data_IF_967340647858
#
_entry.id   IF_967340647858
#
_cell.length_a   1.000
_cell.length_b   1.000
_cell.length_c   1.000
_cell.angle_alpha   90.00
_cell.angle_beta   90.00
_cell.angle_gamma   90.00
#
_symmetry.space_group_name_H-M   'P 1'
#
loop_
_entity.id
_entity.type
_entity.pdbx_description
1 polymer ?
#
# COMPACT_ATOMS: atom_id res chain seq x y z
N UNK A 1 -5.70 33.01 -8.30
CA UNK A 1 -6.12 31.24 -8.41
C UNK A 1 -7.00 30.91 -7.93
N UNK A 2 -8.09 30.83 -8.38
CA UNK A 2 -9.80 30.49 -8.39
C UNK A 2 -9.19 29.23 -7.43
N UNK A 3 -10.19 28.70 -6.25
CA UNK A 3 -10.31 27.53 -5.62
C UNK A 3 -10.51 26.59 -7.36
N UNK A 4 -10.56 25.33 -6.86
CA UNK A 4 -10.84 24.39 -7.35
C UNK A 4 -10.62 23.61 -8.56
N UNK A 5 -9.36 24.03 -8.77
CA UNK A 5 -8.84 22.87 -9.99
C UNK A 5 -7.62 21.94 -9.42
N UNK A 6 -7.88 20.39 -9.82
CA UNK A 6 -6.22 19.83 -9.39
C UNK A 6 -5.36 20.32 -10.61
N UNK A 7 -4.09 20.16 -10.57
CA UNK A 7 -3.19 20.32 -11.25
C UNK A 7 -2.62 19.15 -11.85
N UNK A 8 -2.14 19.14 -13.09
CA UNK A 8 -2.35 18.14 -14.34
C UNK A 8 -1.53 17.00 -13.65
N UNK A 9 -0.39 17.70 -12.95
CA UNK A 9 0.91 16.36 -11.95
C UNK A 9 -0.17 15.60 -10.86
N UNK A 10 -0.86 16.54 -10.15
CA UNK A 10 -1.54 15.78 -8.87
C UNK A 10 -2.74 15.06 -9.22
N UNK A 11 -3.48 15.29 -10.38
CA UNK A 11 -4.66 14.85 -11.18
C UNK A 11 -4.01 13.47 -11.71
N UNK A 12 -2.68 13.15 -12.37
CA UNK A 12 -2.05 12.25 -12.88
C UNK A 12 -1.99 11.07 -11.93
N UNK A 13 -1.36 11.47 -11.10
CA UNK A 13 -0.65 10.54 -10.03
C UNK A 13 -1.99 10.28 -8.84
N UNK A 14 -3.17 10.65 -8.78
CA UNK A 14 -4.76 10.49 -8.61
C UNK A 14 -5.05 8.87 -8.98
N UNK A 15 -5.14 9.57 -10.72
CA UNK A 15 -5.41 8.27 -11.12
C UNK A 15 -4.32 7.30 -10.76
N UNK A 16 -3.17 7.49 -11.36
CA UNK A 16 -3.08 6.18 -11.04
C UNK A 16 -2.86 5.36 -9.39
N UNK A 17 -2.79 5.81 -8.63
CA UNK A 17 -2.89 5.67 -6.89
C UNK A 17 -4.19 5.32 -7.25
N UNK A 18 -5.25 6.07 -7.80
CA UNK A 18 -6.57 4.86 -7.40
C UNK A 18 -6.87 3.53 -8.25
N UNK A 19 -5.63 3.40 -9.88
CA UNK A 19 -5.97 2.40 -10.51
C UNK A 19 -5.33 0.77 -9.70
N UNK A 20 -3.95 1.32 -8.92
CA UNK A 20 -3.07 0.95 -8.64
C UNK A 20 -3.95 0.06 -6.99
N UNK A 21 -4.76 0.95 -6.31
CA UNK A 21 -5.17 0.68 -5.36
C UNK A 21 -7.07 -0.56 -5.48
N UNK A 22 -7.35 -0.40 -6.68
CA UNK A 22 -8.11 -1.18 -7.32
C UNK A 22 -7.51 -2.56 -7.85
N UNK A 23 -6.50 -2.18 -8.26
CA UNK A 23 -5.80 -3.77 -8.38
C UNK A 23 -5.04 -4.05 -7.06
N UNK A 24 -5.00 -3.79 -5.97
CA UNK A 24 -4.82 -4.13 -4.82
C UNK A 24 -5.92 -5.16 -4.16
N UNK A 25 -6.71 -4.19 -4.03
CA UNK A 25 -7.93 -4.68 -3.65
C UNK A 25 -8.94 -6.07 -4.57
N UNK A 26 -8.89 -6.20 -5.99
CA UNK A 26 -9.42 -7.19 -6.60
C UNK A 26 -8.07 -8.68 -6.65
N UNK A 27 -6.95 -8.23 -6.39
CA UNK A 27 -6.09 -9.19 -5.80
C UNK A 27 -6.55 -9.75 -4.25
N UNK A 28 -6.66 -9.12 -3.56
CA UNK A 28 -7.57 -9.23 -2.34
C UNK A 28 -8.68 -9.98 -1.79
N UNK A 29 -9.50 -9.55 -2.70
CA UNK A 29 -10.40 -10.37 -2.70
C UNK A 29 -10.80 -11.66 -3.75
N UNK A 30 -9.43 -11.74 -4.88
CA UNK A 30 -9.72 -12.83 -5.29
C UNK A 30 -9.27 -14.39 -4.87
N UNK A 31 -8.18 -13.71 -4.11
CA UNK A 31 -7.19 -14.92 -2.64
C UNK A 31 -8.41 -15.11 -1.86
N UNK A 32 -8.72 -17.17 -2.20
CA UNK A 32 -9.46 -17.44 -1.03
C UNK A 32 -8.91 -17.79 0.20
N UNK A 33 -9.65 -17.72 1.32
CA UNK A 33 -9.33 -17.88 2.53
C UNK A 33 -8.01 -18.38 2.73
N UNK A 34 -8.39 -20.18 2.26
CA UNK A 34 -7.46 -20.93 2.86
C UNK A 34 -6.19 -20.96 2.18
N UNK A 35 -6.46 -20.25 0.61
CA UNK A 35 -4.87 -19.58 0.39
C UNK A 35 -4.23 -18.29 0.90
N UNK A 36 -5.04 -17.65 2.12
CA UNK A 36 -4.58 -16.19 2.60
C UNK A 36 -3.33 -16.17 2.57
N UNK A 37 -2.83 -17.15 3.71
CA UNK A 37 -1.68 -16.94 4.58
C UNK A 37 -0.48 -18.07 3.46
N UNK A 38 -0.67 -18.71 2.14
CA UNK A 38 -0.14 -19.14 1.39
C UNK A 38 1.32 -18.24 1.11
N UNK A 39 2.46 -18.95 1.75
CA UNK A 39 3.80 -18.37 1.12
C UNK A 39 5.24 -19.00 1.83
N UNK A 40 6.18 -18.46 1.89
CA UNK A 40 7.76 -19.18 2.17
C UNK A 40 8.36 -18.19 2.38
N UNK A 41 9.24 -19.04 3.78
CA UNK A 41 10.09 -17.47 4.08
C UNK A 41 9.43 -16.57 4.43
N UNK A 42 10.23 -15.43 3.89
CA UNK A 42 9.73 -13.49 4.20
C UNK A 42 8.75 -13.25 3.51
N UNK A 43 8.38 -13.99 2.64
CA UNK A 43 6.93 -13.74 1.65
C UNK A 43 5.54 -14.67 1.99
N UNK A 44 4.66 -13.88 2.06
CA UNK A 44 3.15 -14.44 2.49
C UNK A 44 2.23 -13.44 1.98
N UNK A 45 1.45 -14.32 1.10
CA UNK A 45 0.02 -13.27 0.50
C UNK A 45 -0.42 -11.97 1.60
N UNK A 46 -0.92 -13.08 2.38
CA UNK A 46 -1.31 -11.70 3.57
C UNK A 46 -0.39 -10.60 4.10
N UNK A 47 0.87 -11.43 4.26
CA UNK A 47 1.92 -9.87 4.59
C UNK A 47 2.18 -8.93 3.55
N UNK A 48 2.17 -9.46 2.51
CA UNK A 48 2.56 -8.72 1.57
C UNK A 48 1.50 -7.46 0.68
N UNK A 49 0.55 -7.62 0.82
CA UNK A 49 -1.03 -7.19 1.00
C UNK A 49 -1.00 -6.16 2.10
N UNK A 50 -1.07 -6.50 3.19
CA UNK A 50 -0.74 -5.73 4.04
C UNK A 50 0.51 -5.00 4.45
N UNK A 51 1.82 -4.92 3.97
CA UNK A 51 2.98 -4.57 3.84
C UNK A 51 2.98 -3.44 2.22
N UNK A 52 2.14 -3.60 1.66
CA UNK A 52 1.97 -2.44 0.48
C UNK A 52 1.12 -1.59 1.31
N UNK A 53 0.37 -1.62 1.94
CA UNK A 53 -0.79 -0.72 2.64
C UNK A 53 -0.21 0.12 3.84
N UNK A 54 0.75 -0.60 4.62
CA UNK A 54 1.41 -0.26 5.40
C UNK A 54 2.45 0.61 5.34
N UNK A 55 3.07 0.71 4.35
CA UNK A 55 4.36 1.30 3.43
C UNK A 55 3.66 2.38 2.59
N UNK A 56 2.13 2.20 2.69
CA UNK A 56 1.52 3.53 1.52
C UNK A 56 1.24 4.37 3.10
N UNK A 57 0.96 3.47 4.42
CA UNK A 57 0.75 4.81 5.22
C UNK A 57 2.18 5.55 5.94
N UNK A 58 2.82 4.63 6.08
CA UNK A 58 4.40 5.57 6.06
C UNK A 58 4.39 6.42 5.18
N UNK A 59 4.45 6.51 3.78
CA UNK A 59 4.79 7.91 3.26
C UNK A 59 3.67 8.99 3.07
N UNK A 60 2.68 8.86 3.23
CA UNK A 60 1.96 9.45 3.88
C UNK A 60 2.27 10.26 5.24
N UNK A 61 3.45 10.11 6.15
CA UNK A 61 3.78 10.57 6.92
C UNK A 61 4.59 12.06 7.07
N UNK A 62 5.11 12.93 7.13
CA UNK A 62 5.90 13.35 7.45
C UNK A 62 6.85 13.11 8.37
N UNK A 63 7.21 11.89 9.56
CA UNK A 63 8.04 11.63 9.91
C UNK A 63 8.10 10.15 10.19
N UNK A 64 9.58 9.78 9.51
CA UNK A 64 9.96 8.06 9.21
C UNK A 64 9.94 7.87 11.17
N UNK A 65 10.42 8.61 11.49
CA UNK A 65 10.83 7.68 12.78
C UNK A 65 9.81 7.62 13.89
N UNK A 66 7.99 8.06 13.68
CA UNK A 66 6.82 8.15 14.32
C UNK A 66 6.19 6.40 14.24
N UNK A 67 6.58 5.81 12.49
CA UNK A 67 6.06 4.88 12.59
C UNK A 67 6.43 3.52 13.34
N UNK A 68 5.09 2.81 13.27
CA UNK A 68 4.98 2.02 14.23
C UNK A 68 4.55 0.67 13.56
N UNK A 69 5.52 0.13 12.65
CA UNK A 69 5.15 -1.13 12.17
C UNK A 69 5.12 -2.55 13.02
N UNK A 70 3.43 -2.33 11.89
CA UNK A 70 2.98 -3.65 12.50
C UNK A 70 1.97 -3.48 13.70
N UNK A 71 1.50 -2.40 14.07
CA UNK A 71 0.80 -1.87 15.08
C UNK A 71 -0.37 -1.66 14.75
N UNK A 72 -1.04 -1.83 13.48
CA UNK A 72 -3.07 -2.05 13.12
C UNK A 72 -3.09 -3.04 13.46
N UNK A 73 -2.57 -4.24 13.49
CA UNK A 73 -2.40 -5.92 13.10
C UNK A 73 -2.09 -6.45 15.08
N UNK A 74 -1.49 -5.11 15.85
CA UNK A 74 -1.13 -5.52 17.26
C UNK A 74 0.25 -6.58 16.96
N UNK A 75 0.89 -6.31 16.50
CA UNK A 75 2.07 -6.68 16.16
C UNK A 75 3.19 -5.96 16.55
N UNK A 76 4.24 -6.17 17.66
CA UNK A 76 5.65 -5.70 17.55
C UNK A 76 6.40 -6.25 16.84
N UNK A 77 7.00 -6.32 15.81
CA UNK A 77 7.77 -6.79 14.97
C UNK A 77 9.29 -7.32 15.90
N UNK A 78 9.68 -6.63 16.55
CA UNK A 78 10.86 -6.59 16.99
C UNK A 78 11.03 -7.47 18.14
N UNK A 79 9.76 -8.51 18.50
CA UNK A 79 9.13 -9.60 19.30
C UNK A 79 8.75 -10.43 18.51
N UNK A 80 8.89 -10.56 17.37
CA UNK A 80 8.48 -12.03 16.37
C UNK A 80 9.85 -13.04 15.78
N UNK A 81 9.59 -14.02 16.81
CA UNK A 81 10.60 -15.20 16.30
C UNK A 81 9.99 -16.03 15.16
N UNK A 82 8.82 -16.23 15.39
CA UNK A 82 8.10 -16.63 14.27
C UNK A 82 7.02 -15.77 13.56
N UNK A 83 6.99 -15.92 12.39
CA UNK A 83 5.76 -15.23 11.19
C UNK A 83 4.75 -16.06 11.38
N UNK A 84 4.65 -17.26 10.92
CA UNK A 84 3.44 -17.65 10.78
C UNK A 84 2.58 -18.20 12.13
N UNK A 85 3.52 -17.91 13.61
CA UNK A 85 2.50 -18.26 14.60
C UNK A 85 1.89 -17.02 15.14
N UNK A 86 2.68 -15.91 15.14
CA UNK A 86 2.45 -14.50 15.68
C UNK A 86 2.44 -13.65 14.68
N UNK A 87 2.40 -13.28 13.74
CA UNK A 87 2.00 -12.48 12.71
C UNK A 87 0.87 -13.24 11.09
N UNK A 88 0.67 -14.35 11.44
CA UNK A 88 -0.12 -14.24 9.93
C UNK A 88 -1.37 -14.61 10.49
N UNK A 89 -1.59 -14.93 11.67
CA UNK A 89 -3.04 -15.49 12.29
C UNK A 89 -3.69 -13.58 12.84
N UNK A 90 -2.87 -12.57 12.96
CA UNK A 90 -3.51 -11.68 13.20
C UNK A 90 -3.63 -10.73 11.52
N UNK A 91 -3.33 -11.35 10.61
CA UNK A 91 -3.38 -10.62 8.90
C UNK A 91 -4.58 -10.84 8.57
N UNK A 92 -5.36 -10.71 8.93
CA UNK A 92 -7.17 -11.43 8.87
C UNK A 92 -7.24 -10.66 7.12
N UNK A 93 -7.95 -11.04 6.83
CA UNK A 93 -8.43 -10.35 5.00
C UNK A 93 -9.30 -9.26 5.28
N UNK A 94 -10.00 -9.64 6.14
CA UNK A 94 -11.32 -8.13 6.89
C UNK A 94 -10.05 -6.99 7.71
N UNK A 95 -9.52 -7.35 8.32
CA UNK A 95 -8.53 -5.88 8.64
C UNK A 95 -7.60 -5.72 7.76
N UNK A 96 -7.14 -6.21 6.20
CA UNK A 96 -5.94 -5.88 5.47
C UNK A 96 -7.09 -5.33 4.65
N UNK A 97 -8.13 -5.70 4.31
CA UNK A 97 -9.47 -4.96 3.32
C UNK A 97 -10.30 -3.26 4.50
N UNK A 98 -10.22 -3.53 5.23
CA UNK A 98 -10.27 -2.14 5.99
C UNK A 98 -9.44 -1.12 5.86
N UNK A 99 -8.04 -1.76 6.08
CA UNK A 99 -7.25 -0.63 6.22
C UNK A 99 -6.75 -0.42 4.77
N UNK A 100 -6.57 -1.11 3.91
CA UNK A 100 -6.41 -0.68 2.65
C UNK A 100 -7.57 0.69 2.39
N UNK A 101 -9.17 0.23 2.62
CA UNK A 101 -9.95 1.36 1.74
C UNK A 101 -9.90 3.03 2.78
N UNK A 102 -9.20 2.80 4.46
CA UNK A 102 -8.86 3.99 5.13
C UNK A 102 -7.35 4.24 4.40
N UNK A 103 -6.78 4.05 4.09
CA UNK A 103 -5.34 4.25 3.74
C UNK A 103 -5.63 4.87 2.25
N UNK A 104 -6.12 4.14 1.38
CA UNK A 104 -6.82 4.28 0.35
C UNK A 104 -7.67 6.25 -0.16
N UNK A 105 -8.37 5.66 1.11
CA UNK A 105 -8.90 7.38 1.18
C UNK A 105 -8.07 8.42 1.60
N UNK A 106 -7.52 8.22 2.78
CA UNK A 106 -6.69 9.53 2.89
C UNK A 106 -5.74 9.66 1.83
N UNK A 107 -5.06 8.93 1.23
CA UNK A 107 -4.48 8.78 -0.29
C UNK A 107 -4.68 9.77 -1.16
N UNK A 108 -5.99 9.66 -1.35
CA UNK A 108 -7.14 10.15 -2.08
C UNK A 108 -7.33 11.85 -1.74
N UNK A 109 -7.87 12.27 -0.46
CA UNK A 109 -7.73 13.27 0.31
C UNK A 109 -6.58 14.34 0.19
N UNK A 110 -5.34 13.49 0.63
CA UNK A 110 -3.82 14.29 0.49
C UNK A 110 -3.57 14.44 -1.11
N UNK A 111 -3.87 13.95 -1.61
CA UNK A 111 -3.87 13.88 -3.05
C UNK A 111 -5.00 15.16 -3.79
N UNK A 112 -6.10 15.40 -3.33
CA UNK A 112 -6.78 16.82 -3.50
C UNK A 112 -6.65 17.58 -2.42
N UNK A 113 -5.81 17.99 -1.96
CA UNK A 113 -5.43 18.92 -0.71
C UNK A 113 -4.21 19.61 -1.58
N UNK A 114 -3.46 18.83 -2.20
CA UNK A 114 -1.73 18.94 -2.70
C UNK A 114 -2.20 19.80 -4.18
N UNK A 115 -1.92 21.18 -4.39
CA UNK A 115 -0.95 21.64 -5.76
C UNK A 115 0.48 21.38 -6.27
N UNK A 116 0.19 21.00 -7.43
CA UNK A 116 1.57 20.58 -8.36
C UNK A 116 2.66 21.57 -7.99
N UNK A 117 2.73 22.57 -7.15
CA UNK A 117 3.95 23.42 -7.18
C UNK A 117 4.59 22.80 -5.56
N UNK A 118 3.66 22.51 -4.52
CA UNK A 118 4.19 21.53 -3.43
C UNK A 118 4.69 20.11 -3.52
N UNK A 119 3.90 19.29 -4.56
CA UNK A 119 4.11 17.95 -5.06
C UNK A 119 6.06 18.12 -5.94
N UNK A 120 6.47 19.34 -6.16
CA UNK A 120 7.72 19.90 -7.08
C UNK A 120 8.68 20.46 -5.34
N UNK A 121 8.34 20.32 -3.97
CA UNK A 121 8.95 20.76 -3.39
C UNK A 121 9.98 19.50 -2.39
N UNK A 122 10.68 19.86 -1.61
CA UNK A 122 12.06 18.92 -1.14
C UNK A 122 10.66 18.26 0.00
N UNK A 123 11.23 16.77 0.29
CA UNK A 123 10.29 16.28 1.17
C UNK A 123 11.53 15.89 2.55
N UNK A 124 10.48 15.74 3.62
CA UNK A 124 10.90 15.57 5.26
C UNK A 124 11.69 14.35 5.01
N UNK A 125 11.71 13.27 4.36
CA UNK A 125 12.30 11.86 4.17
C UNK A 125 13.99 12.20 3.74
N UNK A 126 14.85 12.53 4.22
CA UNK A 126 16.42 12.65 3.80
C UNK A 126 17.03 11.62 2.76
N UNK A 127 16.41 10.84 2.87
CA UNK A 127 16.51 9.93 1.41
C UNK A 127 15.52 10.42 0.14
N UNK A 128 14.93 10.95 0.39
CA UNK A 128 14.34 11.32 -0.88
C UNK A 128 14.22 12.52 -1.31
N UNK A 129 14.45 13.27 -2.74
CA UNK A 129 14.33 14.81 -2.95
C UNK A 129 13.50 14.93 -3.09
N UNK A 130 12.41 14.62 -3.25
CA UNK A 130 11.11 15.38 -3.55
C UNK A 130 9.59 14.35 -3.44
N UNK A 131 8.67 15.09 -2.90
CA UNK A 131 7.01 14.66 -2.70
C UNK A 131 7.03 13.86 -3.75
N UNK A 132 7.41 14.71 -5.27
CA UNK A 132 7.08 13.93 -6.20
C UNK A 132 7.87 12.98 -6.40
N UNK A 133 9.12 12.47 -6.17
CA UNK A 133 9.81 11.32 -5.91
C UNK A 133 9.41 10.27 -4.98
N UNK A 134 8.78 11.10 -3.45
CA UNK A 134 7.80 9.82 -2.90
C UNK A 134 7.03 8.88 -3.20
N UNK A 135 6.59 10.11 -4.31
CA UNK A 135 4.94 9.26 -4.25
C UNK A 135 5.08 8.40 -5.82
N UNK A 136 6.09 8.79 -6.59
CA UNK A 136 6.44 7.91 -7.75
C UNK A 136 6.81 6.64 -7.44
N UNK A 137 8.21 6.68 -6.25
CA UNK A 137 8.56 5.27 -5.37
C UNK A 137 7.38 4.40 -5.03
N UNK A 138 6.58 5.16 -4.46
CA UNK A 138 5.57 4.36 -3.55
C UNK A 138 4.63 3.97 -4.95
N UNK A 139 4.34 4.61 -5.58
CA UNK A 139 3.71 3.46 -6.80
C UNK A 139 4.52 2.29 -7.49
N UNK A 140 5.86 2.54 -7.60
CA UNK A 140 6.17 1.91 -7.87
C UNK A 140 6.70 0.63 -7.29
N UNK A 141 6.75 0.66 -6.07
CA UNK A 141 6.44 0.28 -4.95
C UNK A 141 5.42 -0.84 -4.69
N UNK A 142 4.14 -0.33 -4.28
CA UNK A 142 2.98 -1.02 -4.87
C UNK A 142 2.55 -1.93 -6.12
N UNK A 143 3.09 -1.01 -6.97
CA UNK A 143 2.78 -1.93 -7.94
C UNK A 143 4.09 -3.06 -8.42
N UNK A 144 5.88 -3.23 -7.82
CA UNK A 144 5.66 -4.16 -8.16
C UNK A 144 5.12 -5.35 -6.63
N UNK A 145 4.92 -5.02 -5.58
CA UNK A 145 3.99 -6.71 -4.88
C UNK A 145 2.68 -6.76 -5.65
N UNK A 146 2.19 -5.83 -5.93
CA UNK A 146 1.06 -6.31 -6.94
C UNK A 146 1.40 -7.26 -7.65
N UNK A 147 2.39 -6.99 -8.68
CA UNK A 147 2.76 -8.39 -8.85
C UNK A 147 3.16 -9.17 -8.68
N UNK A 148 3.69 -9.48 -7.51
CA UNK A 148 3.83 -10.59 -6.58
C UNK A 148 2.71 -11.52 -6.42
N UNK A 149 1.36 -10.77 -6.19
CA UNK A 149 0.21 -11.54 -5.41
C UNK A 149 -0.74 -11.66 -6.56
N UNK A 150 -0.45 -10.96 -7.51
CA UNK A 150 -0.97 -11.56 -9.07
C UNK A 150 0.42 -13.30 -9.55
N UNK A 151 1.53 -13.03 -9.35
CA UNK A 151 2.15 -13.93 -9.22
C UNK A 151 0.82 -15.84 -8.94
N UNK A 152 1.34 -15.31 -7.37
CA UNK A 152 0.53 -15.94 -6.51
C UNK A 152 -0.91 -16.73 -6.91
N UNK A 153 -1.82 -15.39 -7.44
CA UNK A 153 -2.89 -15.94 -7.73
C UNK A 153 -2.75 -17.26 -9.33
N UNK A 154 -1.70 -16.91 -9.90
CA UNK A 154 -2.06 -17.48 -10.81
C UNK A 154 -1.42 -18.97 -10.83
N UNK A 155 -0.37 -18.77 -9.69
CA UNK A 155 0.05 -20.16 -9.17
C UNK A 155 -1.03 -21.00 -8.03
N UNK A 156 -2.15 -20.42 -8.26
CA UNK A 156 -3.57 -21.18 -7.51
C UNK A 156 -4.46 -21.20 -8.85
N UNK A 157 -4.07 -21.16 -9.76
CA UNK A 157 -4.86 -21.20 -11.17
C UNK A 157 -6.30 -20.04 -11.35
N UNK A 158 -5.85 -19.58 -10.52
CA UNK A 158 -7.26 -18.03 -10.21
C UNK A 158 -6.93 -17.16 -11.26
N UNK A 159 -7.70 -16.57 -11.68
CA UNK A 159 -7.26 -14.97 -12.72
C UNK A 159 -6.59 -14.05 -11.80
N UNK A 160 -5.77 -12.99 -12.56
CA UNK A 160 -5.33 -12.39 -11.64
C UNK A 160 -5.87 -10.93 -10.98
N UNK A 161 -5.76 -9.93 -10.73
CA UNK A 161 -6.11 -8.73 -10.45
C UNK A 161 -6.35 -8.18 -11.91
N UNK A 162 -7.96 -7.15 -11.89
CA UNK A 162 -7.77 -6.76 -13.47
C UNK A 162 -7.22 -5.43 -13.49
N UNK A 163 -6.91 -5.34 -14.59
CA UNK A 163 -6.22 -4.00 -14.80
C UNK A 163 -7.19 -2.50 -13.81
N UNK A 164 -6.73 -1.17 -13.40
CA UNK A 164 -7.19 -0.48 -13.06
C UNK A 164 -7.77 0.63 -13.46
#
# INVERSE_FOLDING_TARGET
MTEGELGPIAKALMAQYASVWKMLEDAINKAPDERWHDGVGQWYFSQTAYHIIETAQFYLGSDPDIMKWGARAGINRDEVTNIEKVILPKLTKELVKTYLNEIGQKWADTLKSVSDSEILKTDDFHWISSILEKLIYLLRHTNYHVGELNRALREWDLSPARWG
#
